data_IF_582845703400
#
_entry.id   IF_582845703400
#
_cell.length_a   1.000
_cell.length_b   1.000
_cell.length_c   1.000
_cell.angle_alpha   90.00
_cell.angle_beta   90.00
_cell.angle_gamma   90.00
#
_symmetry.space_group_name_H-M   'P 1'
#
loop_
_entity.id
_entity.type
_entity.pdbx_description
1 polymer ?
#
# COMPACT_ATOMS: atom_id res chain seq x y z
N UNK A 1 7.56 -20.60 1.37
CA UNK A 1 6.51 -19.64 1.05
C UNK A 1 5.47 -20.95 0.29
N UNK A 2 4.09 -20.51 0.39
CA UNK A 2 3.16 -20.86 0.38
C UNK A 2 2.43 -19.63 -0.31
N UNK A 3 1.36 -20.33 -1.52
CA UNK A 3 0.51 -19.61 -2.14
C UNK A 3 -0.55 -19.45 -2.00
N UNK A 4 -1.78 -18.84 -1.97
CA UNK A 4 -3.38 -19.28 -1.50
C UNK A 4 -4.11 -18.26 -2.48
N UNK A 5 -4.81 -19.04 -2.62
CA UNK A 5 -6.82 -18.42 -3.34
C UNK A 5 -7.62 -18.82 -2.22
N UNK A 6 -8.09 -17.33 -1.56
CA UNK A 6 -9.23 -17.65 -0.53
C UNK A 6 -10.56 -17.17 -1.94
N UNK A 7 -11.53 -18.68 -2.33
CA UNK A 7 -12.38 -18.47 -2.64
C UNK A 7 -13.70 -18.04 -1.63
N UNK A 8 -14.11 -16.39 -1.81
CA UNK A 8 -15.39 -16.22 -1.09
C UNK A 8 -16.57 -16.96 -1.55
N UNK A 9 -17.98 -16.58 -0.78
CA UNK A 9 -18.93 -16.66 -1.38
C UNK A 9 -19.73 -16.24 -2.71
N UNK A 10 -20.75 -16.06 -3.37
CA UNK A 10 -21.12 -16.37 -4.37
C UNK A 10 -21.10 -14.59 -4.33
N UNK A 11 -20.78 -14.33 -5.69
CA UNK A 11 -20.53 -12.93 -6.23
C UNK A 11 -19.65 -11.77 -5.60
N UNK A 12 -18.37 -12.53 -4.96
CA UNK A 12 -17.04 -12.20 -4.25
C UNK A 12 -16.47 -12.37 -5.37
N UNK A 13 -15.38 -11.35 -5.82
CA UNK A 13 -14.28 -11.99 -6.53
C UNK A 13 -12.89 -12.77 -5.39
N UNK A 14 -12.24 -13.57 -6.26
CA UNK A 14 -10.92 -14.31 -5.06
C UNK A 14 -10.25 -13.68 -4.79
N UNK A 15 -8.99 -13.88 -3.43
CA UNK A 15 -8.80 -13.22 -3.17
C UNK A 15 -6.75 -14.09 -3.28
N UNK A 16 -6.01 -13.66 -4.13
CA UNK A 16 -4.89 -14.18 -4.18
C UNK A 16 -3.67 -13.97 -2.82
N UNK A 17 -2.75 -14.82 -1.66
CA UNK A 17 -2.07 -14.12 -1.11
C UNK A 17 -0.77 -15.13 -1.43
N UNK A 18 0.32 -14.64 -0.54
CA UNK A 18 1.40 -15.35 -0.14
C UNK A 18 1.58 -15.64 1.07
N UNK A 19 2.19 -16.60 1.51
CA UNK A 19 2.29 -16.76 2.87
C UNK A 19 3.73 -17.15 2.80
N UNK A 20 4.22 -16.53 3.73
CA UNK A 20 6.05 -16.62 4.24
C UNK A 20 6.75 -16.99 5.77
N UNK A 21 7.13 -17.99 6.66
CA UNK A 21 7.82 -17.28 7.77
C UNK A 21 6.83 -17.78 8.53
N UNK A 22 7.10 -17.78 9.99
CA UNK A 22 6.81 -18.43 11.14
C UNK A 22 6.99 -17.34 12.28
N UNK A 23 5.30 -16.96 12.95
CA UNK A 23 5.84 -16.15 14.10
C UNK A 23 4.36 -14.92 14.29
N UNK A 24 4.40 -14.01 15.37
CA UNK A 24 3.50 -13.03 15.00
C UNK A 24 3.33 -12.91 13.38
N UNK A 25 1.83 -12.36 13.08
CA UNK A 25 1.33 -11.97 11.76
C UNK A 25 1.92 -10.59 11.24
N UNK A 26 2.57 -10.48 10.42
CA UNK A 26 2.73 -9.34 9.78
C UNK A 26 1.85 -9.43 8.01
N UNK A 27 1.07 -8.20 8.10
CA UNK A 27 -0.09 -8.00 6.71
C UNK A 27 0.51 -6.82 6.15
N UNK A 28 1.43 -7.03 4.87
CA UNK A 28 1.81 -6.79 3.79
C UNK A 28 0.71 -5.96 2.78
N UNK A 29 0.16 -4.94 2.78
CA UNK A 29 -0.76 -4.73 1.85
C UNK A 29 0.11 -3.69 0.55
N UNK A 30 0.30 -3.74 -0.85
CA UNK A 30 0.96 -3.13 -1.86
C UNK A 30 -0.08 -2.37 -2.54
N UNK A 31 0.02 -1.20 -2.70
CA UNK A 31 -0.15 0.29 -3.56
C UNK A 31 -1.39 0.19 -5.04
N UNK A 32 -1.79 0.97 -5.44
CA UNK A 32 -2.68 0.80 -6.89
C UNK A 32 -1.51 0.35 -7.63
N UNK A 33 -2.15 -0.70 -8.77
CA UNK A 33 -1.53 -0.96 -10.00
C UNK A 33 -0.07 -1.60 -9.69
N UNK A 34 -0.16 -2.41 -8.51
CA UNK A 34 0.50 -3.13 -7.86
C UNK A 34 0.38 -4.68 -7.76
N UNK A 35 1.07 -5.62 -6.99
CA UNK A 35 1.16 -6.39 -6.94
C UNK A 35 1.83 -7.34 -5.67
N UNK A 36 1.65 -8.17 -5.20
CA UNK A 36 2.52 -8.66 -3.80
C UNK A 36 3.52 -9.27 -3.83
N UNK A 37 4.50 -8.76 -5.43
CA UNK A 37 5.82 -8.48 -5.63
C UNK A 37 6.51 -7.98 -5.34
N UNK A 38 5.90 -6.61 -4.91
CA UNK A 38 6.51 -5.06 -4.13
C UNK A 38 6.72 -5.17 -3.30
N UNK A 39 7.50 -6.48 -2.42
CA UNK A 39 7.35 -6.71 -1.18
C UNK A 39 7.98 -7.70 -1.44
N UNK A 40 8.46 -8.66 -2.43
CA UNK A 40 9.87 -9.46 -2.87
C UNK A 40 10.72 -9.25 -2.32
N UNK A 41 11.66 -7.78 -1.94
CA UNK A 41 12.81 -7.62 -1.73
C UNK A 41 12.91 -7.08 -0.09
N UNK A 42 11.56 -7.32 0.34
CA UNK A 42 11.48 -7.09 1.71
C UNK A 42 11.11 -7.92 2.85
N UNK A 43 10.29 -9.42 2.03
CA UNK A 43 9.75 -10.20 2.72
C UNK A 43 10.68 -11.22 3.39
N UNK A 44 11.51 -11.46 2.60
CA UNK A 44 12.70 -12.42 3.00
C UNK A 44 13.60 -12.01 4.42
N UNK A 45 13.41 -10.79 4.11
CA UNK A 45 14.26 -10.11 5.81
C UNK A 45 13.13 -10.59 7.23
N UNK A 46 12.01 -10.15 7.03
CA UNK A 46 10.52 -10.32 8.19
C UNK A 46 10.36 -12.05 8.37
N UNK A 47 10.67 -12.82 7.15
CA UNK A 47 10.24 -14.19 7.66
C UNK A 47 10.95 -15.14 8.18
N UNK A 48 12.20 -14.47 8.91
CA UNK A 48 12.98 -15.65 9.86
C UNK A 48 12.01 -14.91 11.76
N UNK A 49 11.56 -14.02 11.45
CA UNK A 49 10.96 -13.61 12.73
C UNK A 49 9.36 -13.16 12.55
N UNK A 50 8.57 -13.17 11.95
CA UNK A 50 7.19 -12.85 11.52
C UNK A 50 6.65 -13.98 10.33
N UNK A 51 5.66 -14.47 10.59
CA UNK A 51 4.80 -14.77 9.49
C UNK A 51 3.87 -13.81 8.69
N UNK A 52 4.76 -13.68 7.27
CA UNK A 52 4.33 -12.58 7.04
C UNK A 52 3.59 -12.92 5.55
N UNK A 53 2.42 -11.88 5.56
CA UNK A 53 0.47 -12.51 4.61
C UNK A 53 1.21 -11.63 3.76
N UNK A 54 1.20 -11.58 3.01
CA UNK A 54 1.13 -10.46 1.00
C UNK A 54 0.11 -11.01 0.42
N UNK A 55 -1.09 -9.50 0.33
CA UNK A 55 -2.15 -9.94 -0.59
C UNK A 55 -2.19 -9.59 -1.75
N UNK A 56 -2.25 -9.84 -3.02
CA UNK A 56 -3.21 -9.00 -4.09
C UNK A 56 -4.07 -8.52 -3.46
N UNK A 57 -4.01 -7.09 -3.75
CA UNK A 57 -5.54 -6.29 -3.70
C UNK A 57 -6.71 -6.93 -4.80
N UNK A 58 -8.24 -6.63 -4.43
CA UNK A 58 -8.82 -7.11 -5.66
C UNK A 58 -8.42 -6.32 -7.09
N UNK A 59 -9.00 -6.93 -7.63
CA UNK A 59 -8.47 -5.74 -9.30
C UNK A 59 -7.31 -6.00 -9.62
N UNK A 60 -6.21 -6.51 -8.66
CA UNK A 60 -4.63 -6.74 -8.87
C UNK A 60 -4.40 -7.99 -9.14
N UNK A 61 -2.89 -8.45 -9.56
CA UNK A 61 -2.21 -9.11 -9.52
C UNK A 61 -2.97 -10.49 -10.15
N UNK A 62 -3.47 -11.48 -9.09
CA UNK A 62 -3.79 -12.76 -9.28
C UNK A 62 -4.96 -12.91 -8.76
N UNK A 63 -5.78 -11.98 -7.57
CA UNK A 63 -7.11 -11.52 -7.43
C UNK A 63 -7.87 -11.45 -8.63
N UNK A 64 -9.30 -11.40 -8.19
CA UNK A 64 -10.37 -11.56 -9.05
C UNK A 64 -10.45 -9.82 -9.36
N UNK A 65 -11.36 -9.42 -11.03
CA UNK A 65 -11.45 -8.09 -10.72
C UNK A 65 -12.14 -7.35 -9.89
N UNK A 66 -12.28 -6.09 -10.22
CA UNK A 66 -13.69 -5.53 -9.27
C UNK A 66 -14.37 -5.47 -10.25
N UNK A 67 -15.91 -5.83 -9.89
CA UNK A 67 -17.15 -5.94 -11.18
C UNK A 67 -17.98 -4.80 -10.17
N UNK A 68 -18.06 -3.79 -11.04
CA UNK A 68 -18.77 -2.71 -10.48
C UNK A 68 -18.55 -1.57 -9.83
N UNK A 69 -19.05 -1.37 -8.55
CA UNK A 69 -18.78 0.25 -7.74
C UNK A 69 -17.97 -0.69 -6.53
N UNK A 70 -16.83 0.06 -6.36
CA UNK A 70 -15.51 -0.02 -5.29
C UNK A 70 -15.73 0.90 -4.30
N UNK A 71 -15.37 0.52 -3.08
CA UNK A 71 -15.13 1.76 -1.72
C UNK A 71 -13.97 1.19 -1.13
N UNK A 72 -13.69 2.00 -0.40
CA UNK A 72 -12.50 1.30 0.57
C UNK A 72 -12.52 0.60 1.32
N UNK A 73 -13.84 0.77 2.33
CA UNK A 73 -14.53 -0.48 3.42
C UNK A 73 -14.42 -2.18 2.26
N UNK A 74 -14.54 -2.19 1.02
CA UNK A 74 -14.88 -3.38 0.45
C UNK A 74 -12.89 -3.65 0.45
N UNK A 75 -11.75 -2.78 0.11
CA UNK A 75 -10.71 -3.51 0.66
C UNK A 75 -9.73 -3.70 1.91
N UNK A 76 -10.83 -3.01 2.93
CA UNK A 76 -11.00 -3.02 4.36
C UNK A 76 -11.01 -4.45 4.57
N UNK A 77 -11.93 -4.65 4.32
CA UNK A 77 -12.62 -6.43 4.18
C UNK A 77 -11.77 -7.20 3.58
N UNK A 78 -11.58 -7.01 2.53
CA UNK A 78 -10.60 -7.87 2.25
C UNK A 78 -9.21 -8.22 2.25
N UNK A 79 -8.88 -7.40 3.49
CA UNK A 79 -7.31 -7.07 4.53
C UNK A 79 -7.99 -8.17 5.32
N UNK A 80 -9.19 -8.34 6.06
CA UNK A 80 -9.57 -8.98 7.20
C UNK A 80 -9.76 -10.29 6.43
N UNK A 81 -10.61 -10.55 5.57
CA UNK A 81 -11.11 -11.80 5.25
C UNK A 81 -9.75 -12.73 4.62
N UNK A 82 -8.71 -11.98 4.02
CA UNK A 82 -7.18 -12.76 4.37
C UNK A 82 -6.59 -13.15 5.39
N UNK A 83 -6.86 -12.06 6.42
CA UNK A 83 -6.39 -12.37 7.99
C UNK A 83 -7.31 -13.63 8.39
N UNK A 84 -8.59 -13.56 8.30
CA UNK A 84 -9.59 -14.99 8.83
C UNK A 84 -8.76 -16.02 8.10
N UNK A 85 -8.64 -16.40 7.17
CA UNK A 85 -8.73 -17.36 5.92
C UNK A 85 -6.85 -17.62 6.41
N UNK A 86 -6.00 -16.94 7.22
CA UNK A 86 -4.46 -17.61 7.53
C UNK A 86 -4.94 -17.86 9.11
N UNK A 87 -6.02 -17.67 9.37
CA UNK A 87 -5.93 -17.79 10.94
C UNK A 87 -5.24 -17.08 12.09
N UNK A 88 -5.13 -15.65 11.62
CA UNK A 88 -4.41 -14.60 12.01
C UNK A 88 -5.69 -13.21 13.04
N UNK A 89 -5.63 -13.92 14.27
CA UNK A 89 -6.91 -12.64 14.70
C UNK A 89 -6.57 -11.71 14.73
N UNK A 90 -4.81 -11.02 15.25
CA UNK A 90 -4.76 -10.21 14.99
C UNK A 90 -3.25 -9.74 14.08
N UNK A 91 -2.88 -8.91 13.31
CA UNK A 91 -1.63 -8.49 13.14
C UNK A 91 -0.63 -7.30 13.23
N UNK A 92 0.25 -7.31 12.99
CA UNK A 92 1.02 -5.90 12.45
C UNK A 92 0.80 -5.67 10.95
N UNK A 93 0.18 -4.47 10.81
CA UNK A 93 -0.33 -3.93 9.37
C UNK A 93 0.46 -3.27 8.39
N UNK A 94 1.17 -3.29 7.39
CA UNK A 94 2.11 -2.42 6.78
C UNK A 94 1.07 -2.13 5.16
N UNK A 95 0.75 -0.91 5.30
CA UNK A 95 0.67 -0.38 3.58
C UNK A 95 1.07 0.70 2.85
N UNK A 96 1.72 0.02 1.75
CA UNK A 96 2.53 1.49 1.02
C UNK A 96 1.38 1.76 -0.10
N UNK A 97 1.30 3.68 -0.18
CA UNK A 97 0.24 4.05 -1.15
C UNK A 97 -0.70 3.75 -0.95
N UNK A 98 -1.76 3.49 -1.56
CA UNK A 98 -3.08 2.68 -1.66
C UNK A 98 -2.87 2.01 -0.36
N UNK A 99 -2.33 0.49 -0.28
CA UNK A 99 -2.16 -0.29 1.05
C UNK A 99 -2.33 0.99 2.08
N UNK A 100 -1.82 2.08 2.55
CA UNK A 100 -1.70 2.76 3.66
C UNK A 100 -2.68 3.51 3.90
N UNK A 101 -3.42 3.91 2.65
CA UNK A 101 -5.08 4.14 2.99
C UNK A 101 -5.76 3.22 3.41
N UNK A 102 -5.92 2.37 2.98
CA UNK A 102 -6.25 0.76 3.77
C UNK A 102 -5.87 0.75 4.81
N UNK A 103 -4.91 0.65 4.91
CA UNK A 103 -3.95 -0.03 6.35
C UNK A 103 -4.87 0.84 7.97
N UNK A 104 -4.97 2.47 7.35
CA UNK A 104 -5.68 3.47 8.09
C UNK A 104 -7.31 2.48 8.04
N UNK A 105 -7.56 2.39 6.72
CA UNK A 105 -9.17 1.83 7.36
C UNK A 105 -9.50 0.89 8.30
N UNK A 106 -8.80 -0.08 7.88
CA UNK A 106 -8.29 -1.11 8.85
C UNK A 106 -8.26 -1.23 10.77
N UNK A 107 -7.20 0.17 10.59
CA UNK A 107 -6.97 0.41 12.52
C UNK A 107 -8.18 1.17 12.74
N UNK A 108 -8.82 1.60 12.08
CA UNK A 108 -10.02 2.81 12.38
C UNK A 108 -11.46 2.44 12.77
N UNK A 109 -11.69 1.40 11.29
CA UNK A 109 -12.50 0.71 11.56
C UNK A 109 -12.58 -0.76 12.22
N UNK A 110 -11.25 -1.30 12.94
CA UNK A 110 -11.47 -2.85 13.18
C UNK A 110 -10.13 -2.72 14.06
N UNK A 111 -10.18 -1.85 14.85
CA UNK A 111 -8.63 -1.07 16.09
C UNK A 111 -8.25 -2.65 16.62
N UNK A 112 -8.91 -3.74 17.08
CA UNK A 112 -9.10 -5.12 17.64
C UNK A 112 -7.99 -5.99 16.96
N UNK A 113 -7.82 -5.90 15.64
CA UNK A 113 -7.20 -6.51 14.43
C UNK A 113 -5.88 -6.04 14.13
N UNK A 114 -5.59 -5.30 14.88
CA UNK A 114 -4.51 -4.21 14.27
C UNK A 114 -3.06 -4.11 16.09
N UNK A 115 -2.05 -5.04 15.75
CA UNK A 115 -1.17 -4.79 16.72
C UNK A 115 -0.28 -3.53 16.59
N UNK A 116 0.43 -3.02 15.42
CA UNK A 116 0.93 -2.09 15.03
C UNK A 116 0.75 -1.77 13.77
N UNK A 117 1.09 -0.64 13.42
CA UNK A 117 0.64 0.03 11.63
C UNK A 117 1.81 0.79 11.30
N UNK A 118 2.24 0.13 9.68
CA UNK A 118 3.18 0.63 9.67
C UNK A 118 2.10 1.58 8.04
N UNK A 119 2.73 2.78 7.69
CA UNK A 119 2.12 3.96 6.57
C UNK A 119 3.19 3.99 5.95
N UNK A 120 3.54 3.34 4.56
CA UNK A 120 4.56 3.78 3.87
C UNK A 120 4.27 4.90 2.80
N UNK A 121 4.70 5.66 2.39
CA UNK A 121 4.22 6.39 1.25
C UNK A 121 2.74 6.93 1.15
N UNK A 122 1.93 6.84 2.49
CA UNK A 122 0.58 6.80 2.29
C UNK A 122 0.12 8.34 2.43
N UNK A 123 -0.91 8.41 2.00
CA UNK A 123 -1.90 9.74 1.63
C UNK A 123 -2.77 10.01 3.32
N UNK A 124 -2.79 10.88 3.83
CA UNK A 124 -3.63 11.69 4.47
C UNK A 124 -4.19 13.12 4.66
N UNK A 125 -5.05 13.97 5.10
CA UNK A 125 -5.50 14.88 5.15
C UNK A 125 -4.65 16.01 3.68
N UNK A 126 -5.19 15.66 2.50
CA UNK A 126 -5.09 16.42 1.11
C UNK A 126 -5.58 17.60 1.30
N UNK A 127 -4.75 18.61 1.04
CA UNK A 127 -5.34 19.84 0.53
C UNK A 127 -6.19 20.09 -1.10
N UNK A 128 -6.65 21.28 -0.95
CA UNK A 128 -7.89 21.53 -2.64
C UNK A 128 -6.74 21.17 -3.22
N UNK A 129 -5.47 21.71 -3.80
CA UNK A 129 -4.43 21.44 -4.71
C UNK A 129 -4.47 20.31 -4.92
N UNK A 130 -4.18 19.41 -3.38
CA UNK A 130 -3.78 17.91 -3.44
C UNK A 130 -4.69 17.32 -4.35
N UNK A 131 -5.99 17.47 -3.81
CA UNK A 131 -7.41 16.64 -4.56
C UNK A 131 -7.31 16.94 -5.85
N UNK A 132 -7.24 18.36 -6.15
CA UNK A 132 -7.74 18.78 -7.59
C UNK A 132 -6.26 17.95 -8.24
N UNK A 133 -5.13 17.62 -7.55
CA UNK A 133 -3.86 17.63 -8.85
C UNK A 133 -4.64 15.59 -8.88
N UNK A 134 -4.69 14.64 -8.09
CA UNK A 134 -4.94 13.27 -8.13
C UNK A 134 -6.24 13.56 -8.89
N UNK A 135 -7.28 14.25 -8.66
CA UNK A 135 -8.49 14.12 -9.94
C UNK A 135 -8.04 14.24 -11.28
N UNK A 136 -7.41 15.22 -11.07
CA UNK A 136 -6.75 15.34 -12.69
C UNK A 136 -6.34 14.18 -13.43
N UNK A 137 -5.42 13.79 -12.46
CA UNK A 137 -5.18 12.78 -12.69
C UNK A 137 -6.07 11.29 -13.54
N UNK A 138 -6.59 10.78 -12.72
CA UNK A 138 -8.01 10.26 -12.81
C UNK A 138 -9.19 10.45 -13.73
N UNK A 139 -9.11 11.95 -14.23
CA UNK A 139 -9.84 11.94 -15.40
C UNK A 139 -8.95 11.81 -16.55
N UNK A 140 -7.15 11.90 -16.31
CA UNK A 140 -6.87 11.09 -17.76
C UNK A 140 -7.03 9.87 -17.90
N UNK A 141 -7.06 9.34 -16.66
CA UNK A 141 -7.07 7.72 -16.84
C UNK A 141 -8.28 7.23 -17.34
N UNK A 142 -9.51 7.97 -17.22
CA UNK A 142 -10.68 7.76 -17.32
C UNK A 142 -10.99 7.67 -18.65
N UNK A 143 -10.39 8.93 -19.70
CA UNK A 143 -10.68 9.46 -20.58
C UNK A 143 -9.64 8.62 -21.49
N UNK A 144 -8.39 8.46 -21.04
CA UNK A 144 -7.34 8.13 -22.12
C UNK A 144 -6.49 6.50 -21.83
N UNK A 145 -7.02 6.31 -20.80
CA UNK A 145 -6.39 4.63 -20.14
C UNK A 145 -5.28 4.56 -19.86
N UNK A 146 -4.66 3.37 -19.06
CA UNK A 146 -3.25 3.53 -18.50
C UNK A 146 -2.18 4.12 -19.19
N UNK A 147 -2.03 3.63 -20.20
CA UNK A 147 -0.51 4.41 -21.09
C UNK A 147 -0.67 6.05 -21.09
N UNK A 148 -1.51 6.32 -21.39
CA UNK A 148 -1.54 8.03 -20.99
C UNK A 148 -0.63 8.71 -19.91
N UNK A 149 -1.38 7.99 -18.48
CA UNK A 149 -0.52 8.22 -17.17
C UNK A 149 1.05 7.72 -16.95
N UNK A 150 1.58 6.69 -17.97
CA UNK A 150 2.75 5.99 -17.27
C UNK A 150 3.82 6.72 -17.35
N UNK A 151 4.05 7.11 -18.45
CA UNK A 151 5.57 8.28 -18.20
C UNK A 151 5.57 9.25 -16.92
N UNK A 152 4.26 9.77 -16.64
CA UNK A 152 3.98 11.31 -15.69
C UNK A 152 4.44 10.18 -14.36
N UNK A 153 3.69 8.88 -14.22
CA UNK A 153 3.98 8.32 -12.90
C UNK A 153 5.22 7.70 -13.20
N UNK A 154 5.68 7.55 -14.01
CA UNK A 154 7.58 6.98 -13.68
C UNK A 154 8.09 7.97 -13.25
N UNK A 155 8.08 9.31 -13.58
CA UNK A 155 8.71 10.16 -13.13
C UNK A 155 8.40 10.67 -11.57
N UNK A 156 7.01 10.00 -11.33
CA UNK A 156 7.04 10.68 -10.43
C UNK A 156 7.50 9.65 -9.20
N UNK A 157 7.60 8.44 -9.40
CA UNK A 157 7.20 7.42 -8.88
C UNK A 157 8.74 7.17 -8.47
N UNK A 158 9.89 6.96 -9.75
CA UNK A 158 11.38 6.95 -9.47
C UNK A 158 12.45 7.87 -9.43
N UNK A 159 13.56 8.20 -8.60
CA UNK A 159 14.55 8.82 -8.83
C UNK A 159 15.35 9.10 -10.28
N UNK A 160 15.27 10.24 -10.86
CA UNK A 160 16.50 9.58 -12.06
C UNK A 160 17.84 9.16 -11.85
N UNK A 161 18.47 8.73 -10.88
CA UNK A 161 19.46 8.25 -10.33
C UNK A 161 18.97 6.47 -10.60
N UNK A 162 18.07 6.29 -9.64
CA UNK A 162 17.52 4.79 -9.79
C UNK A 162 17.50 4.36 -11.44
N UNK A 163 16.24 5.49 -11.74
CA UNK A 163 16.27 5.15 -13.05
C UNK A 163 17.04 4.28 -14.57
N UNK A 164 18.37 5.14 -14.02
CA UNK A 164 20.21 5.19 -14.67
C UNK A 164 20.32 3.70 -14.53
N UNK A 165 20.14 3.74 -13.20
CA UNK A 165 21.10 2.18 -12.32
C UNK A 165 20.02 0.77 -12.59
N UNK A 166 19.33 1.20 -12.72
CA UNK A 166 18.28 0.15 -12.76
C UNK A 166 16.75 0.36 -13.54
N UNK A 167 17.34 0.35 -15.16
CA UNK A 167 15.86 0.54 -15.80
C UNK A 167 15.52 -0.76 -16.36
N UNK A 168 15.72 -1.93 -15.64
CA UNK A 168 15.38 -3.29 -15.80
C UNK A 168 13.77 -3.15 -14.86
N UNK A 169 14.27 -2.93 -13.27
CA UNK A 169 13.15 -2.80 -12.08
C UNK A 169 12.39 -1.54 -12.72
N UNK A 170 12.10 -0.70 -13.07
CA UNK A 170 11.72 0.13 -13.82
C UNK A 170 10.88 -0.17 -15.00
N UNK A 171 11.53 -0.71 -15.73
CA UNK A 171 10.75 -1.60 -16.81
C UNK A 171 9.34 -2.46 -16.37
N UNK A 172 9.81 -3.64 -15.39
CA UNK A 172 8.99 -4.34 -15.06
C UNK A 172 7.92 -3.87 -14.22
N UNK A 173 8.02 -2.91 -13.20
CA UNK A 173 6.73 -2.01 -12.40
C UNK A 173 6.09 -0.90 -13.92
N UNK A 174 6.83 -0.84 -14.78
CA UNK A 174 5.86 -0.04 -15.54
C UNK A 174 4.63 -0.89 -16.74
N UNK A 175 5.35 -2.35 -16.97
CA UNK A 175 4.98 -3.17 -17.72
C UNK A 175 3.87 -4.11 -16.51
N UNK A 176 4.00 -4.08 -15.10
CA UNK A 176 3.00 -4.63 -14.35
C UNK A 176 1.98 -3.43 -13.96
N UNK A 177 1.92 -2.31 -14.16
CA UNK A 177 1.18 -1.46 -14.24
C UNK A 177 -0.18 -1.84 -15.71
N UNK A 178 1.08 -1.72 -16.99
CA UNK A 178 -0.10 -1.58 -18.04
C UNK A 178 -0.52 -2.94 -18.02
N UNK A 179 -0.28 -3.95 -17.03
CA UNK A 179 -0.97 -5.47 -17.77
C UNK A 179 -2.08 -5.52 -16.41
N UNK A 180 -2.44 -4.75 -15.53
CA UNK A 180 -3.85 -4.44 -15.12
C UNK A 180 -5.20 -4.34 -15.86
N UNK A 181 -5.96 -4.99 -14.99
CA UNK A 181 -7.33 -4.70 -15.91
C UNK A 181 -7.73 -3.21 -15.97
N UNK A 182 -7.96 -2.68 -16.99
CA UNK A 182 -8.02 -1.17 -17.29
C UNK A 182 -9.47 -0.73 -16.35
N UNK A 183 -10.42 -1.47 -16.05
CA UNK A 183 -11.82 -0.62 -15.41
C UNK A 183 -11.41 -1.78 -14.00
N UNK A 184 -10.82 -2.28 -13.57
CA UNK A 184 -10.25 -2.50 -12.09
C UNK A 184 -9.73 -1.68 -11.48
N UNK A 185 -8.06 -0.76 -12.34
CA UNK A 185 -7.46 -0.19 -12.10
C UNK A 185 -8.16 1.29 -11.79
N UNK A 186 -9.11 1.39 -12.86
CA UNK A 186 -9.69 2.90 -12.76
C UNK A 186 -10.97 2.69 -11.36
N UNK A 187 -11.16 1.73 -10.88
CA UNK A 187 -12.11 1.50 -9.67
C UNK A 187 -11.13 1.81 -8.79
N UNK A 188 -9.92 0.72 -8.44
CA UNK A 188 -9.05 0.98 -7.19
C UNK A 188 -8.40 2.34 -7.36
N UNK A 189 -8.16 3.04 -8.83
CA UNK A 189 -7.78 4.76 -8.80
C UNK A 189 -8.91 5.31 -8.04
N UNK A 190 -9.95 5.19 -8.44
CA UNK A 190 -11.18 5.93 -7.76
C UNK A 190 -11.00 5.95 -6.47
N UNK A 191 -11.02 4.72 -5.95
CA UNK A 191 -11.05 4.92 -4.39
C UNK A 191 -10.25 5.67 -4.17
N UNK A 192 -8.52 5.33 -4.50
CA UNK A 192 -7.64 6.01 -4.05
C UNK A 192 -7.59 7.65 -4.05
N UNK A 193 -8.53 7.85 -5.28
CA UNK A 193 -8.65 9.41 -5.39
C UNK A 193 -9.49 10.24 -4.84
N UNK A 194 -10.29 9.67 -4.46
CA UNK A 194 -11.47 10.61 -3.62
C UNK A 194 -11.63 9.74 -2.10
N UNK A 195 -10.71 9.28 -1.52
CA UNK A 195 -11.08 8.81 -0.16
C UNK A 195 -9.54 9.38 0.71
N UNK A 196 -9.92 9.90 1.77
CA UNK A 196 -9.19 10.39 2.49
C UNK A 196 -9.56 10.29 4.25
N UNK A 197 -8.95 9.79 5.15
CA UNK A 197 -9.23 9.52 6.26
C UNK A 197 -8.32 10.73 7.66
N UNK A 198 -8.21 11.66 6.73
CA UNK A 198 -7.27 12.27 7.67
C UNK A 198 -8.23 12.86 8.79
N UNK A 199 -9.21 13.18 8.77
CA UNK A 199 -9.73 13.51 10.05
C UNK A 199 -9.76 12.82 10.97
N UNK A 200 -9.99 11.80 10.96
CA UNK A 200 -10.08 10.60 11.62
C UNK A 200 -9.27 10.22 12.26
N UNK A 201 -7.90 10.35 11.59
CA UNK A 201 -6.66 9.55 12.21
C UNK A 201 -6.33 9.73 13.95
N UNK A 202 -6.80 11.04 14.65
CA UNK A 202 -6.73 11.08 15.81
C UNK A 202 -7.12 9.72 16.62
N UNK A 203 -8.63 9.07 16.13
CA UNK A 203 -8.67 7.93 16.67
C UNK A 203 -7.48 6.68 16.52
N UNK A 204 -6.78 6.81 15.83
CA UNK A 204 -5.47 5.23 15.84
C UNK A 204 -4.85 5.59 17.09
N UNK A 205 -4.98 4.34 17.86
CA UNK A 205 -4.62 4.38 19.09
C UNK A 205 -3.33 3.20 18.87
N UNK A 206 -3.11 2.78 18.07
CA UNK A 206 -2.21 1.82 17.64
C UNK A 206 -0.61 2.62 17.30
N UNK A 207 0.65 1.95 17.72
CA UNK A 207 1.66 2.56 17.05
C UNK A 207 1.89 2.34 16.24
N UNK A 208 2.15 3.78 15.89
CA UNK A 208 2.42 3.87 13.64
C UNK A 208 3.52 4.18 13.70
N UNK A 209 4.54 3.53 12.62
CA UNK A 209 5.47 4.17 11.98
C UNK A 209 4.90 4.86 10.53
N UNK A 210 5.43 5.97 10.51
CA UNK A 210 5.71 6.78 9.47
C UNK A 210 6.61 6.54 8.56
N UNK A 211 6.48 6.22 7.14
CA UNK A 211 7.43 6.54 6.15
C UNK A 211 7.44 7.13 4.89
N UNK A 212 8.15 8.73 4.69
CA UNK A 212 7.80 8.47 2.92
C UNK A 212 9.39 9.23 2.36
N UNK A 213 9.07 9.21 1.33
CA UNK A 213 10.25 9.69 0.28
C UNK A 213 10.14 11.08 0.60
N UNK A 214 11.51 12.37 0.60
CA UNK A 214 12.05 13.44 0.92
C UNK A 214 11.05 14.33 -0.51
N UNK A 215 11.23 13.70 -1.95
CA UNK A 215 10.71 14.03 -2.97
C UNK A 215 9.68 13.14 -3.34
N UNK A 216 9.06 12.65 -2.25
CA UNK A 216 7.60 12.29 -2.87
C UNK A 216 6.98 12.95 -2.70
N UNK A 217 6.10 13.31 -4.20
CA UNK A 217 5.09 14.54 -4.77
C UNK A 217 3.78 14.16 -4.65
N UNK A 218 3.19 12.65 -4.78
CA UNK A 218 2.15 12.11 -4.54
C UNK A 218 1.91 11.97 -2.95
N UNK A 219 2.14 11.25 -1.93
CA UNK A 219 2.46 11.03 -0.68
C UNK A 219 3.27 11.64 0.28
N UNK A 220 3.60 13.13 0.04
CA UNK A 220 4.11 13.90 0.07
C UNK A 220 4.91 13.89 1.80
N UNK A 221 5.79 14.35 1.78
CA UNK A 221 6.17 14.81 3.67
C UNK A 221 5.33 15.56 4.33
N UNK A 222 4.73 16.96 3.77
CA UNK A 222 3.19 17.42 4.54
C UNK A 222 2.19 16.54 5.21
N UNK A 223 2.12 15.27 3.70
CA UNK A 223 1.02 14.68 4.53
C UNK A 223 1.52 13.50 5.87
N UNK A 224 2.79 12.92 5.21
CA UNK A 224 3.65 12.15 6.20
C UNK A 224 3.54 12.93 7.88
N UNK A 225 4.15 14.16 7.70
CA UNK A 225 3.67 15.27 9.10
C UNK A 225 2.20 15.41 9.46
N UNK A 226 1.73 15.40 8.72
CA UNK A 226 -0.12 15.31 9.24
C UNK A 226 0.11 14.03 9.70
N UNK A 227 -0.02 13.02 9.03
CA UNK A 227 -0.38 11.64 9.90
C UNK A 227 0.61 11.79 10.76
N UNK A 228 1.92 11.99 11.45
CA UNK A 228 2.62 12.12 12.38
C UNK A 228 1.60 12.99 13.88
N UNK A 229 1.16 14.23 13.75
CA UNK A 229 0.83 15.37 14.31
C UNK A 229 -0.46 14.70 14.51
N UNK A 230 -1.74 13.79 13.59
CA UNK A 230 -2.91 13.32 14.44
C UNK A 230 -2.66 12.01 14.98
N UNK A 231 -1.43 10.82 15.00
CA UNK A 231 -1.06 10.16 15.74
C UNK A 231 -0.64 9.67 16.93
N UNK A 232 -1.20 9.84 18.03
CA UNK A 232 -0.56 10.24 19.17
C UNK A 232 1.01 9.28 19.49
N UNK A 233 1.16 8.02 18.79
CA UNK A 233 1.86 7.44 19.30
C UNK A 233 2.38 6.60 17.73
N UNK A 234 3.01 8.04 17.35
CA UNK A 234 3.50 7.55 16.10
C UNK A 234 5.31 8.23 15.73
N UNK A 235 5.77 7.25 14.90
CA UNK A 235 7.23 7.58 14.61
C UNK A 235 7.21 8.18 12.88
N UNK A 236 7.87 9.44 13.11
CA UNK A 236 8.11 10.10 11.69
C UNK A 236 9.80 9.71 10.71
N UNK A 237 9.60 9.00 9.48
CA UNK A 237 10.52 9.23 8.73
C UNK A 237 10.94 9.28 7.71
N UNK A 238 11.44 10.61 7.39
CA UNK A 238 11.43 11.21 5.86
C UNK A 238 12.72 10.38 5.22
N UNK A 239 12.75 10.10 4.27
CA UNK A 239 14.13 9.23 3.75
C UNK A 239 14.69 9.88 2.56
N UNK A 240 16.01 10.73 2.95
CA UNK A 240 16.58 11.92 1.70
C UNK A 240 16.37 11.32 0.63
N UNK A 241 16.59 12.21 -0.45
CA UNK A 241 16.50 11.91 -1.75
C UNK A 241 15.75 10.84 -2.69
N UNK A 242 14.67 10.32 -1.76
CA UNK A 242 13.85 9.33 -2.43
C UNK A 242 12.59 9.65 -2.93
N UNK A 243 11.95 9.32 -4.09
CA UNK A 243 10.61 9.75 -4.23
C UNK A 243 9.51 8.73 -4.03
N UNK A 244 8.60 7.92 -4.76
CA UNK A 244 7.23 7.55 -4.38
C UNK A 244 7.75 5.75 -4.00
N UNK A 245 8.45 5.29 -4.80
CA UNK A 245 8.84 3.83 -4.84
C UNK A 245 10.01 3.42 -4.03
N UNK A 246 9.49 4.08 -3.02
CA UNK A 246 10.26 4.02 -1.39
C UNK A 246 11.05 2.15 -1.30
N UNK A 247 10.14 1.31 -1.90
CA UNK A 247 10.30 -0.45 -1.74
C UNK A 247 10.88 -0.77 -2.94
N UNK A 248 11.00 -0.42 -4.49
CA UNK A 248 12.13 -0.46 -4.88
C UNK A 248 13.35 0.44 -4.65
N UNK A 249 13.51 1.70 -4.64
CA UNK A 249 14.41 2.01 -4.54
C UNK A 249 15.63 2.12 -3.50
N UNK A 250 14.84 1.19 -2.00
CA UNK A 250 15.75 1.18 -0.83
C UNK A 250 14.83 -0.20 0.04
N UNK A 251 14.96 -0.92 -0.36
CA UNK A 251 14.40 -2.16 0.25
C UNK A 251 14.95 -2.51 1.70
N UNK A 252 16.03 -2.54 1.51
CA UNK A 252 17.41 -2.50 2.60
C UNK A 252 17.32 -1.59 3.72
N UNK A 253 16.76 -0.33 3.83
CA UNK A 253 16.41 0.31 4.42
C UNK A 253 15.27 0.30 4.75
N UNK A 254 14.07 -0.20 4.12
CA UNK A 254 12.94 -0.34 4.65
C UNK A 254 12.63 -1.31 5.31
N UNK A 255 13.57 -2.67 5.16
CA UNK A 255 13.20 -3.98 5.63
C UNK A 255 13.91 -3.46 7.11
N UNK A 256 15.08 -2.86 7.33
CA UNK A 256 15.45 -2.18 8.44
C UNK A 256 14.77 -1.36 9.42
N UNK A 257 13.97 -0.88 8.61
CA UNK A 257 13.23 -0.01 9.30
C UNK A 257 11.63 -0.56 10.01
N UNK A 258 11.81 -1.51 9.36
CA UNK A 258 10.18 -2.52 9.55
C UNK A 258 10.77 -3.57 11.01
N UNK A 259 11.75 -4.16 10.58
CA UNK A 259 12.80 -5.05 11.81
C UNK A 259 12.56 -4.14 12.67
N UNK A 260 13.21 -2.99 12.97
CA UNK A 260 13.46 -2.17 14.57
C UNK A 260 12.09 -1.96 14.92
N UNK A 261 11.08 -1.72 14.10
CA UNK A 261 10.01 -1.26 14.44
C UNK A 261 8.94 -2.23 15.26
N UNK A 262 9.12 -3.20 14.33
CA UNK A 262 8.06 -4.42 14.92
C UNK A 262 8.44 -5.33 15.69
N UNK A 263 10.02 -5.15 15.81
CA UNK A 263 10.56 -6.19 17.32
C UNK A 263 10.63 -5.44 18.44
N UNK A 264 10.17 -3.95 18.84
CA UNK A 264 10.25 -3.34 20.01
C UNK A 264 8.65 -4.13 20.17
N UNK A 265 8.79 -3.97 21.58
CA UNK A 265 7.75 -4.65 22.34
C UNK A 265 6.07 -3.50 22.70
#
# INVERSE_FOLDING_TARGET
MTQSVLTRGAGASPLFYKEEGAGPPVMLIHGVGADSSSWDEIAPSLAPRFRVLRLDLRGHGRSGPIEGACTLDDFVRDVLDVMDAAGATTADVVGFSLGGLIAQGVALSHPGRVDRLALISAVAGRTDEERAKVRARLEVLRNEGIEAIMAAAQERWFTPAFMRAHPEKVAYRMEQLKRNDPDSYKAAYTVFSTSDLGERLHAISHRTLIVTGEHDVGSNTRMARYMHDQIADSELQILPRLRHSVLAEAPEMISSRLLGFLARP
#
